data_IF_877482811543
#
_entry.id   IF_877482811543
#
_cell.length_a   1.000
_cell.length_b   1.000
_cell.length_c   1.000
_cell.angle_alpha   90.00
_cell.angle_beta   90.00
_cell.angle_gamma   90.00
#
_symmetry.space_group_name_H-M   'P 1'
#
loop_
_entity.id
_entity.type
_entity.pdbx_description
1 polymer ?
#
# COMPACT_ATOMS: atom_id res chain seq x y z
N UNK A 1 0.13 16.74 -19.89
CA UNK A 1 -0.12 16.20 -18.99
C UNK A 1 0.31 14.60 -19.58
N UNK A 2 0.46 13.63 -20.71
CA UNK A 2 1.08 12.44 -20.99
C UNK A 2 2.39 12.82 -20.91
N UNK A 3 3.38 13.87 -21.59
CA UNK A 3 4.55 14.14 -21.56
C UNK A 3 5.55 13.62 -19.98
N UNK A 4 4.46 14.19 -19.39
CA UNK A 4 4.75 14.46 -17.56
C UNK A 4 4.30 13.40 -17.12
N UNK A 5 3.45 12.18 -17.34
CA UNK A 5 3.08 11.39 -16.54
C UNK A 5 4.01 10.20 -16.85
N UNK A 6 4.25 10.63 -18.52
CA UNK A 6 5.72 9.50 -19.13
C UNK A 6 7.34 9.61 -18.20
N UNK A 7 7.66 10.76 -18.10
CA UNK A 7 8.57 11.16 -17.34
C UNK A 7 8.34 10.74 -15.74
N UNK A 8 7.41 10.73 -15.01
CA UNK A 8 6.94 10.48 -13.83
C UNK A 8 6.75 9.35 -13.17
N UNK A 9 6.02 8.44 -14.52
CA UNK A 9 6.29 7.16 -14.32
C UNK A 9 7.95 6.16 -14.79
N UNK A 10 8.48 7.00 -15.67
CA UNK A 10 9.33 6.51 -16.28
C UNK A 10 10.62 5.96 -15.14
N UNK A 11 11.82 5.21 -16.16
CA UNK A 11 12.80 5.35 -15.20
C UNK A 11 13.37 6.33 -14.76
N UNK A 12 13.40 7.37 -15.54
CA UNK A 12 14.09 8.60 -14.73
C UNK A 12 13.36 9.22 -13.34
N UNK A 13 12.02 9.56 -13.62
CA UNK A 13 10.60 10.18 -12.60
C UNK A 13 11.07 9.49 -11.47
N UNK A 14 11.06 7.56 -11.69
CA UNK A 14 10.31 6.85 -10.28
C UNK A 14 12.34 6.73 -9.91
N UNK A 15 13.18 7.35 -10.62
CA UNK A 15 14.62 6.64 -9.69
C UNK A 15 14.53 8.44 -9.15
N UNK A 16 14.82 9.25 -9.54
CA UNK A 16 14.52 10.95 -8.36
C UNK A 16 13.18 10.60 -7.01
N UNK A 17 12.40 10.06 -7.65
CA UNK A 17 11.31 9.40 -6.45
C UNK A 17 12.32 8.78 -5.35
N UNK A 18 12.52 7.46 -5.69
CA UNK A 18 13.22 6.59 -5.02
C UNK A 18 14.27 7.14 -3.94
N UNK A 19 15.38 8.08 -4.74
CA UNK A 19 16.50 8.42 -4.31
C UNK A 19 16.24 9.58 -3.27
N UNK A 20 15.62 10.45 -3.75
CA UNK A 20 15.57 12.05 -3.25
C UNK A 20 14.02 11.73 -2.44
N UNK A 21 12.94 11.04 -2.71
CA UNK A 21 11.51 10.78 -2.09
C UNK A 21 11.70 9.86 -1.24
N UNK A 22 12.87 8.74 -1.26
CA UNK A 22 12.32 7.77 -0.17
C UNK A 22 11.00 6.77 -0.95
N UNK A 23 10.91 7.05 -1.64
CA UNK A 23 9.40 5.93 -2.38
C UNK A 23 10.22 4.75 -3.02
N UNK A 24 8.99 4.01 -2.27
CA UNK A 24 9.15 2.58 -3.31
C UNK A 24 8.99 2.64 -4.97
N UNK A 25 10.26 2.29 -5.74
CA UNK A 25 9.90 2.36 -7.19
C UNK A 25 9.05 1.17 -7.89
N UNK A 26 7.69 2.02 -8.98
CA UNK A 26 6.93 1.02 -9.09
C UNK A 26 7.27 0.57 -10.19
N UNK A 27 8.50 0.50 -10.95
CA UNK A 27 8.95 0.39 -11.94
C UNK A 27 9.52 -0.77 -11.12
N UNK A 28 9.67 -2.06 -11.47
CA UNK A 28 10.49 -3.75 -10.63
C UNK A 28 12.23 -3.51 -11.16
N UNK A 29 12.89 -3.11 -12.47
CA UNK A 29 14.02 -2.98 -12.83
C UNK A 29 14.61 -1.88 -11.73
N UNK A 30 13.65 -0.88 -11.19
CA UNK A 30 14.82 -0.29 -10.22
C UNK A 30 15.12 -0.62 -9.29
N UNK A 31 13.94 -1.76 -8.54
CA UNK A 31 14.55 -2.46 -7.18
C UNK A 31 15.46 -3.06 -6.99
N UNK A 32 16.18 -3.22 -8.51
CA UNK A 32 17.66 -3.61 -8.07
C UNK A 32 18.80 -3.05 -8.75
N UNK A 33 18.52 -1.39 -8.72
CA UNK A 33 19.30 -0.05 -9.12
C UNK A 33 20.15 0.04 -8.13
N UNK A 34 21.59 0.04 -8.25
CA UNK A 34 22.86 -0.08 -6.77
C UNK A 34 22.35 1.49 -6.41
N UNK A 35 21.98 2.38 -7.29
CA UNK A 35 21.96 3.62 -6.50
C UNK A 35 20.70 4.17 -5.58
N UNK A 36 19.26 3.27 -6.06
CA UNK A 36 18.58 3.03 -5.58
C UNK A 36 18.29 2.30 -3.95
N UNK A 37 18.73 1.05 -4.34
CA UNK A 37 19.67 0.38 -3.29
C UNK A 37 20.38 1.10 -1.84
N UNK A 38 21.24 1.36 -2.89
CA UNK A 38 21.99 2.79 -1.88
C UNK A 38 21.36 3.59 -0.94
N UNK A 39 19.95 4.40 -1.50
CA UNK A 39 19.41 5.67 -0.73
C UNK A 39 18.84 4.83 0.19
N UNK A 40 18.30 4.12 0.46
CA UNK A 40 17.25 3.13 1.46
C UNK A 40 17.59 1.84 2.09
N UNK A 41 18.40 1.88 3.17
CA UNK A 41 18.52 0.24 3.53
C UNK A 41 17.29 -0.40 3.80
N UNK A 42 15.94 0.12 3.46
CA UNK A 42 14.77 -0.85 3.94
C UNK A 42 14.65 -1.46 2.68
N UNK A 43 14.66 -0.97 1.89
CA UNK A 43 15.05 -1.92 0.09
C UNK A 43 15.97 -2.60 -0.19
N UNK A 44 17.06 -3.13 0.85
CA UNK A 44 17.45 -4.46 1.13
C UNK A 44 17.37 -5.44 2.24
N UNK A 45 16.39 -4.67 3.16
CA UNK A 45 16.22 -5.70 4.27
C UNK A 45 15.14 -6.84 3.66
N UNK A 46 15.38 -7.81 4.05
CA UNK A 46 14.98 -8.98 3.73
C UNK A 46 13.37 -9.45 4.38
N UNK A 47 12.90 -8.71 5.45
CA UNK A 47 11.26 -8.58 6.12
C UNK A 47 10.61 -7.38 5.26
N UNK A 48 11.30 -6.79 4.69
CA UNK A 48 10.53 -5.68 3.82
C UNK A 48 10.42 -6.46 2.34
N UNK A 49 11.21 -6.48 2.15
CA UNK A 49 11.47 -7.32 0.25
C UNK A 49 10.42 -8.42 0.59
N UNK A 50 10.61 -9.27 1.45
CA UNK A 50 9.10 -10.79 2.08
C UNK A 50 8.15 -9.91 1.57
N UNK A 51 7.80 -8.95 2.55
CA UNK A 51 6.71 -7.64 3.24
C UNK A 51 6.12 -7.61 1.40
N UNK A 52 6.41 -6.94 0.67
CA UNK A 52 6.36 -6.07 -0.61
C UNK A 52 5.90 -7.37 -1.76
N UNK A 53 6.18 -8.43 -1.60
CA UNK A 53 6.16 -9.53 -2.39
C UNK A 53 5.31 -10.04 -2.41
N UNK A 54 4.54 -9.92 -0.75
CA UNK A 54 2.87 -10.51 -0.35
C UNK A 54 2.02 -9.24 -0.26
N UNK A 55 2.31 -8.41 -0.28
CA UNK A 55 1.17 -7.52 0.40
C UNK A 55 -0.14 -7.70 -0.65
N UNK A 56 -1.02 -7.47 -0.19
CA UNK A 56 -2.10 -7.31 -0.55
C UNK A 56 -3.48 -5.95 -0.45
N UNK A 57 -3.87 -5.75 -1.66
CA UNK A 57 -4.64 -4.98 -2.11
C UNK A 57 -5.62 -4.69 -0.81
N UNK A 58 -6.37 -3.55 -1.21
CA UNK A 58 -7.63 -3.13 -0.57
C UNK A 58 -8.11 -3.67 -0.98
N UNK A 59 -9.77 -3.70 -0.77
CA UNK A 59 -11.07 -4.09 -1.85
C UNK A 59 -11.10 -2.99 -2.93
N UNK A 60 -10.98 -3.68 -4.09
CA UNK A 60 -11.11 -2.97 -5.22
C UNK A 60 -12.70 -3.18 -6.02
N UNK A 61 -13.26 -2.46 -5.28
CA UNK A 61 -14.87 -2.17 -5.36
C UNK A 61 -15.36 -0.54 -5.91
N UNK A 62 -16.26 -0.27 -6.85
CA UNK A 62 -16.59 0.97 -6.98
C UNK A 62 -17.10 2.32 -5.87
N UNK A 63 -17.52 1.33 -4.70
CA UNK A 63 -17.77 2.96 -3.71
C UNK A 63 -16.77 2.03 -2.10
N UNK A 64 -15.53 1.75 -2.75
CA UNK A 64 -14.66 1.83 -1.95
C UNK A 64 -14.35 2.91 -0.33
N UNK A 65 -14.42 4.22 -1.26
CA UNK A 65 -14.86 4.93 0.56
C UNK A 65 -16.08 4.88 1.47
N UNK A 66 -16.84 4.15 1.32
CA UNK A 66 -18.16 4.04 1.96
C UNK A 66 -17.36 2.54 2.50
N UNK A 67 -16.99 1.37 1.75
CA UNK A 67 -16.74 0.05 2.25
C UNK A 67 -15.13 0.36 3.45
N UNK A 68 -14.36 1.18 3.01
CA UNK A 68 -13.42 1.67 4.20
C UNK A 68 -13.35 2.33 4.99
N UNK A 69 -15.05 3.44 5.37
CA UNK A 69 -15.18 3.91 6.39
C UNK A 69 -16.06 2.76 7.04
N UNK A 70 -16.74 1.82 7.09
CA UNK A 70 -17.63 0.81 7.53
C UNK A 70 -16.30 0.06 7.83
N UNK A 71 -15.48 -0.05 7.64
CA UNK A 71 -14.24 -1.22 7.87
C UNK A 71 -13.48 -0.65 9.39
N UNK A 72 -13.55 0.93 8.70
CA UNK A 72 -12.71 1.43 9.95
C UNK A 72 -14.24 1.61 11.39
N UNK A 73 -14.63 2.00 11.02
CA UNK A 73 -15.41 1.74 12.37
C UNK A 73 -15.61 0.53 13.13
N UNK A 74 -16.21 -0.60 12.36
CA UNK A 74 -15.84 -1.80 13.12
C UNK A 74 -14.92 -2.51 13.49
N UNK A 75 -14.26 -1.96 13.35
CA UNK A 75 -12.41 -2.05 13.47
C UNK A 75 -12.23 -1.17 15.02
N UNK A 76 -12.69 0.35 15.30
CA UNK A 76 -12.22 0.59 16.35
C UNK A 76 -13.10 0.72 16.97
N UNK A 77 -14.13 0.32 16.89
CA UNK A 77 -15.41 -0.03 18.07
C UNK A 77 -14.66 -1.30 19.29
N UNK A 78 -14.46 -2.35 18.02
CA UNK A 78 -13.47 -3.41 18.74
C UNK A 78 -12.41 -2.85 19.48
N UNK A 79 -11.79 -2.11 19.15
CA UNK A 79 -10.47 -1.97 19.39
C UNK A 79 -10.52 -0.46 20.80
N UNK A 80 -11.52 -0.26 20.76
CA UNK A 80 -11.68 0.55 21.56
C UNK A 80 -13.05 0.03 23.00
N UNK A 81 -13.22 -1.29 22.70
CA UNK A 81 -13.61 -2.22 23.87
C UNK A 81 -15.25 -2.12 23.70
N UNK A 82 -15.90 -1.47 22.64
CA UNK A 82 -17.66 -1.41 22.53
C UNK A 82 -18.14 -2.65 21.89
N UNK A 83 -17.13 -3.07 21.34
CA UNK A 83 -17.93 -4.60 20.62
C UNK A 83 -16.88 -5.50 20.74
N UNK A 84 -17.34 -6.54 20.40
CA UNK A 84 -16.81 -8.11 20.16
C UNK A 84 -16.01 -8.14 18.75
N UNK A 85 -14.99 -9.18 18.72
CA UNK A 85 -14.05 -9.41 17.97
C UNK A 85 -15.17 -9.96 16.49
N UNK A 86 -16.35 -10.76 17.24
CA UNK A 86 -17.42 -11.64 15.92
C UNK A 86 -18.58 -10.25 15.84
N UNK A 87 -18.63 -9.07 16.30
CA UNK A 87 -19.23 -7.99 15.36
C UNK A 87 -18.28 -7.20 14.74
N UNK A 88 -17.11 -7.58 15.30
CA UNK A 88 -16.01 -6.65 14.35
C UNK A 88 -15.96 -7.21 12.89
N UNK A 89 -15.60 -8.40 12.67
CA UNK A 89 -15.92 -9.43 11.72
C UNK A 89 -16.76 -9.45 11.25
N UNK A 90 -18.19 -9.46 11.40
CA UNK A 90 -19.73 -9.58 10.82
C UNK A 90 -19.66 -8.12 9.87
N UNK A 91 -18.85 -6.85 10.81
CA UNK A 91 -19.44 -5.39 10.47
C UNK A 91 -18.25 -5.17 9.32
N UNK A 92 -17.30 -5.98 8.71
CA UNK A 92 -16.39 -6.25 8.25
C UNK A 92 -16.75 -6.72 6.55
N UNK A 93 -17.30 -7.89 6.86
CA UNK A 93 -17.67 -9.26 5.94
C UNK A 93 -18.82 -8.46 5.19
N UNK A 94 -19.66 -7.86 6.12
CA UNK A 94 -20.80 -7.08 5.44
C UNK A 94 -20.47 -6.13 4.87
N UNK A 95 -19.50 -5.55 5.03
CA UNK A 95 -19.17 -3.96 4.20
C UNK A 95 -18.50 -4.43 2.89
N UNK A 96 -17.98 -5.93 2.84
CA UNK A 96 -17.42 -6.23 1.87
C UNK A 96 -18.07 -7.05 0.74
N UNK A 97 -19.32 -6.75 1.48
CA UNK A 97 -20.73 -7.81 0.62
C UNK A 97 -20.16 -9.08 0.64
N UNK A 98 -19.75 -9.84 1.80
CA UNK A 98 -19.64 -11.41 1.78
C UNK A 98 -20.33 -12.10 2.72
#
# INVERSE_FOLDING_TARGET
AKEFLTFVAGPEGQKINATEGSYLPGLNALLEDNEVLASNQLLTDEGFQNALANTISRPVVPNYSEVSDQIQISAHQYLSGNSTIEDAVAGIEKALGE
#
